data_IF_126297984544
#
_entry.id   IF_126297984544
#
_cell.length_a   1.000
_cell.length_b   1.000
_cell.length_c   1.000
_cell.angle_alpha   90.00
_cell.angle_beta   90.00
_cell.angle_gamma   90.00
#
_symmetry.space_group_name_H-M   'P 1'
#
loop_
_entity.id
_entity.type
_entity.pdbx_description
1 polymer ?
#
# COMPACT_ATOMS: atom_id res chain seq x y z
N UNK A 1 18.31 12.84 -9.12
CA UNK A 1 17.36 11.83 -8.42
C UNK A 1 17.45 11.72 -6.49
N UNK A 2 19.04 11.87 -6.13
CA UNK A 2 19.56 11.85 -4.89
C UNK A 2 18.66 12.86 -4.32
N UNK A 3 18.95 14.82 -4.41
CA UNK A 3 17.92 15.57 -3.87
C UNK A 3 16.76 15.49 -3.78
N UNK A 4 15.48 15.14 -4.95
CA UNK A 4 14.62 14.44 -5.06
C UNK A 4 14.27 13.78 -3.97
N UNK A 5 14.58 12.52 -4.23
CA UNK A 5 15.01 11.72 -2.63
C UNK A 5 14.93 11.70 -1.32
N UNK A 6 15.60 12.59 -1.18
CA UNK A 6 16.38 13.12 0.30
C UNK A 6 15.12 14.35 0.72
N UNK A 7 14.29 14.96 -0.48
CA UNK A 7 13.47 16.04 0.29
C UNK A 7 12.43 15.51 -0.07
N UNK A 8 11.90 14.65 -0.46
CA UNK A 8 10.68 13.79 -0.44
C UNK A 8 10.66 12.84 0.57
N UNK A 9 12.13 11.95 1.00
CA UNK A 9 12.07 11.17 2.24
C UNK A 9 11.79 11.71 3.53
N UNK A 10 12.93 12.86 3.79
CA UNK A 10 12.51 13.92 4.97
C UNK A 10 11.57 14.53 4.79
N UNK A 11 10.69 15.18 3.79
CA UNK A 11 9.21 15.66 4.12
C UNK A 11 8.23 15.30 4.43
N UNK A 12 8.51 13.86 4.32
CA UNK A 12 7.39 11.76 4.56
C UNK A 12 7.76 11.97 5.96
N UNK A 13 9.04 12.08 6.75
CA UNK A 13 9.64 11.71 8.04
C UNK A 13 9.44 12.67 9.21
N UNK A 14 9.13 13.84 8.70
CA UNK A 14 8.97 14.64 9.35
C UNK A 14 7.49 14.76 9.61
N UNK A 15 6.59 14.65 8.89
CA UNK A 15 5.05 14.06 8.89
C UNK A 15 4.84 13.32 10.25
N UNK A 16 4.78 13.25 11.47
CA UNK A 16 4.52 12.08 12.06
C UNK A 16 3.15 11.67 12.30
N UNK A 17 2.06 12.26 12.11
CA UNK A 17 0.62 11.96 11.83
C UNK A 17 0.76 10.89 10.43
N UNK A 18 1.57 11.35 9.32
CA UNK A 18 1.63 10.95 8.25
C UNK A 18 2.06 9.37 8.12
N UNK A 19 2.84 9.41 8.51
CA UNK A 19 3.68 7.71 8.83
C UNK A 19 3.30 7.18 10.01
N UNK A 20 2.91 7.54 10.99
CA UNK A 20 2.10 6.56 11.76
C UNK A 20 0.79 6.30 11.41
N UNK A 21 -0.20 7.09 11.03
CA UNK A 21 -1.33 6.56 9.85
C UNK A 21 -0.81 5.10 9.02
N UNK A 22 0.20 5.34 8.03
CA UNK A 22 0.61 4.02 7.51
C UNK A 22 1.54 3.22 7.85
N UNK A 23 1.81 3.83 8.77
CA UNK A 23 2.31 2.31 9.26
C UNK A 23 1.72 1.61 9.78
N UNK A 24 0.40 2.07 10.67
CA UNK A 24 -0.55 1.53 11.55
C UNK A 24 -1.82 0.56 10.56
N UNK A 25 -2.24 1.47 9.40
CA UNK A 25 -2.70 0.78 8.91
C UNK A 25 -2.84 -0.03 7.64
N UNK A 26 -2.04 -1.03 7.47
CA UNK A 26 -1.75 -2.34 7.49
C UNK A 26 -1.83 -3.39 8.07
N UNK A 27 -0.88 -3.03 9.55
CA UNK A 27 -1.07 -4.37 10.43
C UNK A 27 -2.42 -3.78 11.26
N UNK A 28 -2.87 -3.11 11.23
CA UNK A 28 -5.03 -2.76 12.12
C UNK A 28 -5.57 -3.52 11.08
N UNK A 29 -5.15 -3.26 9.54
CA UNK A 29 -5.94 -4.02 8.68
C UNK A 29 -5.86 -5.75 8.59
N UNK A 30 -4.63 -6.01 8.30
CA UNK A 30 -4.30 -7.60 9.10
C UNK A 30 -4.86 -8.17 10.26
N UNK A 31 -4.82 -7.21 11.21
CA UNK A 31 -5.33 -8.50 12.70
C UNK A 31 -6.59 -8.33 12.69
N UNK A 32 -7.99 -7.20 11.70
CA UNK A 32 -9.13 -7.41 12.19
C UNK A 32 -9.08 -8.47 10.95
N UNK A 33 -9.03 -8.45 9.77
CA UNK A 33 -9.35 -9.54 8.63
C UNK A 33 -8.78 -10.94 9.16
N UNK A 34 -7.84 -11.27 9.78
CA UNK A 34 -7.04 -12.58 9.93
C UNK A 34 -7.79 -12.92 11.41
N UNK A 35 -8.15 -12.21 12.20
CA UNK A 35 -9.30 -12.43 13.25
C UNK A 35 -10.68 -12.78 12.96
N UNK A 36 -11.56 -12.08 11.79
CA UNK A 36 -12.93 -12.41 11.48
C UNK A 36 -12.79 -13.98 10.49
N UNK A 37 -11.22 -14.21 10.05
CA UNK A 37 -11.16 -15.19 9.26
C UNK A 37 -10.54 -16.66 9.84
N UNK A 38 -10.17 -16.35 11.05
CA UNK A 38 -9.97 -17.58 11.73
C UNK A 38 -11.16 -18.26 12.43
N UNK A 39 -11.40 -19.56 11.79
CA UNK A 39 -12.44 -19.93 12.29
C UNK A 39 -11.73 -21.08 13.16
N UNK A 40 -12.72 -21.07 14.05
CA UNK A 40 -12.81 -21.64 15.14
C UNK A 40 -13.94 -23.00 15.04
N UNK A 41 -13.24 -24.29 15.19
CA UNK A 41 -13.90 -25.96 14.84
C UNK A 41 -14.74 -26.11 15.82
N UNK A 42 -15.78 -26.80 15.75
CA UNK A 42 -16.94 -27.36 16.43
C UNK A 42 -16.34 -27.56 18.01
N UNK A 43 -15.19 -27.94 18.24
CA UNK A 43 -14.45 -28.68 19.26
C UNK A 43 -14.14 -27.67 19.82
N UNK A 44 -13.78 -26.14 19.81
CA UNK A 44 -13.11 -25.03 20.02
C UNK A 44 -11.87 -24.42 20.08
N UNK A 45 -10.96 -25.88 19.64
CA UNK A 45 -9.42 -25.72 19.14
C UNK A 45 -9.30 -25.00 17.76
N UNK A 46 -8.29 -24.38 17.80
CA UNK A 46 -7.84 -23.69 16.16
C UNK A 46 -6.90 -24.62 15.39
N UNK A 47 -7.68 -25.55 14.58
CA UNK A 47 -6.74 -26.52 13.28
C UNK A 47 -6.65 -25.44 12.15
N UNK A 48 -5.33 -25.10 11.85
CA UNK A 48 -5.22 -24.07 10.73
C UNK A 48 -5.50 -25.16 9.26
N UNK A 49 -5.15 -26.58 9.22
CA UNK A 49 -5.89 -27.11 7.92
C UNK A 49 -7.11 -27.24 8.05
N UNK A 50 -8.33 -26.97 9.02
CA UNK A 50 -9.73 -26.87 8.56
C UNK A 50 -9.66 -25.90 8.67
N UNK A 51 -8.98 -24.74 8.51
CA UNK A 51 -9.65 -23.27 8.07
C UNK A 51 -10.06 -22.89 6.51
N UNK A 52 -11.38 -23.56 5.88
CA UNK A 52 -11.60 -22.85 5.02
C UNK A 52 -11.73 -21.95 4.60
N UNK A 53 -11.56 -20.79 5.37
CA UNK A 53 -11.28 -19.32 4.97
C UNK A 53 -10.23 -19.09 4.43
N UNK A 54 -8.99 -19.71 4.31
CA UNK A 54 -7.71 -19.50 3.70
C UNK A 54 -7.67 -18.80 2.19
N UNK A 55 -8.77 -19.39 1.55
CA UNK A 55 -8.41 -18.69 0.04
C UNK A 55 -9.09 -17.28 0.15
N UNK A 56 -9.79 -17.08 1.08
CA UNK A 56 -10.80 -15.85 1.10
C UNK A 56 -9.83 -14.31 1.72
N UNK A 57 -8.93 -15.24 2.56
CA UNK A 57 -8.19 -14.18 3.30
C UNK A 57 -6.95 -13.84 2.08
N UNK A 58 -6.65 -14.89 1.11
CA UNK A 58 -5.47 -14.26 0.47
C UNK A 58 -5.81 -13.46 -0.86
N UNK A 59 -7.60 -13.81 -1.38
CA UNK A 59 -7.79 -13.34 -2.10
C UNK A 59 -8.70 -11.44 -1.42
N UNK A 60 -8.98 -11.17 -0.22
CA UNK A 60 -8.75 -9.83 0.65
C UNK A 60 -7.50 -9.41 0.59
N UNK A 61 -6.66 -9.81 1.18
CA UNK A 61 -5.13 -9.19 1.19
C UNK A 61 -4.32 -8.85 0.19
N UNK A 62 -4.75 -9.33 -1.36
CA UNK A 62 -4.74 -8.87 -2.58
C UNK A 62 -5.24 -7.61 -3.02
N UNK A 63 -6.98 -7.36 -2.63
CA UNK A 63 -7.24 -6.53 -2.59
C UNK A 63 -7.49 -5.20 -1.74
N UNK A 64 -6.41 -5.62 -0.42
CA UNK A 64 -6.17 -4.52 0.44
C UNK A 64 -4.47 -4.15 0.23
N UNK A 65 -3.92 -4.88 -0.12
CA UNK A 65 -2.86 -4.59 -1.20
C UNK A 65 -2.72 -3.89 -2.20
N UNK A 66 -3.66 -3.63 -2.95
CA UNK A 66 -3.79 -2.67 -4.00
C UNK A 66 -4.49 -1.45 -3.59
N UNK A 67 -5.12 -1.56 -2.23
CA UNK A 67 -6.10 -0.28 -1.78
C UNK A 67 -5.19 0.66 -0.97
N UNK A 68 -4.29 -0.12 -0.13
CA UNK A 68 -3.33 0.43 0.36
C UNK A 68 -2.06 1.14 -0.94
N UNK A 69 -1.01 0.48 -1.73
CA UNK A 69 -0.81 1.03 -3.04
C UNK A 69 -1.34 2.00 -4.10
N UNK A 70 -2.62 2.13 -4.21
CA UNK A 70 -3.22 3.14 -4.70
C UNK A 70 -3.54 4.19 -4.31
N UNK A 71 -4.18 4.19 -2.71
CA UNK A 71 -4.27 5.19 -1.63
C UNK A 71 -2.61 6.06 -1.41
N UNK A 72 -1.75 5.47 -1.20
CA UNK A 72 -0.79 6.23 -0.85
C UNK A 72 0.03 7.21 -2.18
N UNK A 73 -0.36 6.58 -3.06
CA UNK A 73 1.00 6.61 -4.15
C UNK A 73 -0.45 8.31 -5.35
N UNK A 74 -1.55 8.05 -4.99
CA UNK A 74 -2.72 8.51 -5.79
C UNK A 74 -2.77 10.58 -5.33
N UNK A 75 -2.26 10.49 -4.38
CA UNK A 75 -2.46 12.07 -3.93
C UNK A 75 -1.07 12.77 -4.19
N UNK A 76 0.06 11.81 -4.33
CA UNK A 76 1.21 12.57 -4.54
C UNK A 76 1.64 13.73 -5.67
N UNK A 77 1.20 13.35 -6.77
CA UNK A 77 1.44 14.49 -7.76
C UNK A 77 0.60 15.61 -7.71
N UNK A 78 -0.85 15.12 -7.30
CA UNK A 78 -1.64 16.61 -6.63
C UNK A 78 -1.38 17.21 -5.84
N UNK A 79 -0.59 17.17 -4.78
CA UNK A 79 0.10 17.53 -3.84
C UNK A 79 1.34 18.53 -4.48
N UNK A 80 2.44 18.18 -5.13
CA UNK A 80 3.45 18.26 -5.27
C UNK A 80 3.22 19.33 -6.95
N UNK A 81 1.88 19.63 -7.39
CA UNK A 81 1.44 20.09 -8.41
C UNK A 81 2.07 21.66 -8.60
N UNK A 82 1.84 22.75 -6.99
CA UNK A 82 2.45 24.13 -7.30
C UNK A 82 3.76 23.90 -6.97
N UNK A 83 4.30 23.40 -7.06
CA UNK A 83 6.09 22.88 -6.39
C UNK A 83 6.48 22.82 -8.23
N UNK A 84 6.35 21.64 -8.60
CA UNK A 84 6.19 21.33 -10.26
C UNK A 84 6.03 22.20 -10.68
N UNK A 85 4.72 22.96 -10.88
CA UNK A 85 4.39 24.11 -11.77
C UNK A 85 5.77 25.31 -11.63
N UNK A 86 6.61 25.69 -11.01
CA UNK A 86 7.66 26.41 -10.39
C UNK A 86 9.06 26.07 -10.25
N UNK A 87 9.41 24.67 -10.52
CA UNK A 87 10.54 24.26 -11.27
C UNK A 87 9.78 23.98 -12.81
N UNK A 88 9.38 24.04 -13.31
CA UNK A 88 9.35 24.08 -14.78
C UNK A 88 10.20 25.19 -15.37
N UNK A 89 9.97 26.29 -14.28
CA UNK A 89 11.04 27.41 -15.13
C UNK A 89 12.59 27.22 -14.53
N UNK A 90 13.26 26.27 -13.74
CA UNK A 90 14.42 25.79 -13.61
C UNK A 90 14.84 24.25 -14.30
N UNK A 91 14.36 23.89 -15.84
CA UNK A 91 14.69 23.30 -16.20
C UNK A 91 15.06 21.87 -15.22
N UNK A 92 14.61 21.33 -14.52
CA UNK A 92 14.52 20.03 -13.84
C UNK A 92 13.81 19.31 -14.40
N UNK A 93 14.66 17.58 -14.63
CA UNK A 93 14.18 16.83 -15.22
C UNK A 93 13.25 15.83 -14.40
N UNK A 94 11.88 15.41 -15.33
CA UNK A 94 10.54 15.14 -15.07
C UNK A 94 11.00 13.52 -14.75
N UNK A 95 11.92 12.46 -15.25
CA UNK A 95 12.27 11.54 -15.33
C UNK A 95 12.83 11.20 -13.66
N UNK A 96 13.89 12.54 -13.12
CA UNK A 96 14.49 12.06 -12.25
C UNK A 96 13.50 12.39 -10.64
N UNK A 97 12.36 12.94 -10.80
CA UNK A 97 11.05 13.23 -10.01
C UNK A 97 10.37 11.93 -9.99
N UNK A 98 9.45 11.93 -10.88
CA UNK A 98 8.97 10.10 -10.90
C UNK A 98 9.75 9.03 -10.08
N UNK A 99 11.32 8.56 -11.29
CA UNK A 99 11.81 7.72 -10.19
C UNK A 99 11.94 7.84 -8.43
N UNK A 100 12.10 9.21 -8.54
CA UNK A 100 12.37 9.02 -7.00
C UNK A 100 11.14 8.86 -5.95
N UNK A 101 10.26 9.76 -6.82
CA UNK A 101 8.52 9.32 -6.30
C UNK A 101 8.01 7.65 -6.14
N UNK A 102 8.65 6.76 -6.78
CA UNK A 102 8.44 5.77 -7.78
C UNK A 102 9.01 4.93 -6.21
N UNK A 103 10.12 5.15 -6.03
CA UNK A 103 11.57 4.46 -5.03
C UNK A 103 10.66 4.77 -3.85
N UNK A 104 10.50 6.08 -3.66
CA UNK A 104 9.82 6.63 -2.23
C UNK A 104 8.87 5.27 -1.74
N UNK A 105 7.79 5.53 -2.74
CA UNK A 105 6.80 4.70 -2.80
C UNK A 105 6.66 2.80 -2.40
N UNK A 106 7.64 2.44 -3.06
CA UNK A 106 8.32 1.00 -3.09
C UNK A 106 8.18 0.63 -1.74
N UNK A 107 9.43 1.70 -1.35
CA UNK A 107 10.01 1.53 0.36
C UNK A 107 8.76 1.34 1.63
N UNK A 108 8.01 2.62 1.07
CA UNK A 108 6.53 2.13 2.19
C UNK A 108 5.47 1.26 2.06
N UNK A 109 5.49 0.62 0.57
CA UNK A 109 4.57 -1.05 0.53
C UNK A 109 5.52 -1.67 1.00
N UNK A 110 6.63 -1.74 0.99
CA UNK A 110 7.62 -3.20 1.20
C UNK A 110 7.62 -3.23 2.76
N UNK A 111 7.34 -2.31 3.54
CA UNK A 111 7.38 -2.50 5.21
C UNK A 111 5.50 -2.62 4.98
N UNK A 112 4.75 -1.98 4.58
CA UNK A 112 3.54 -2.18 4.59
C UNK A 112 3.06 -3.75 4.76
N UNK A 113 3.44 -3.98 3.23
CA UNK A 113 3.20 -5.27 3.10
C UNK A 113 3.77 -6.35 3.80
N UNK A 114 4.84 -6.00 4.29
CA UNK A 114 5.48 -6.77 5.40
C UNK A 114 4.73 -7.13 6.30
N UNK A 115 4.50 -5.98 7.27
CA UNK A 115 3.56 -5.80 8.44
C UNK A 115 2.42 -6.88 8.29
N UNK A 116 1.57 -6.94 7.29
CA UNK A 116 0.44 -7.29 6.78
C UNK A 116 0.82 -8.96 6.77
N UNK A 117 1.76 -9.09 6.56
CA UNK A 117 2.09 -10.55 6.24
C UNK A 117 2.29 -11.24 7.72
N UNK A 118 3.10 -10.75 8.33
CA UNK A 118 3.76 -10.85 9.57
C UNK A 118 2.68 -10.96 10.62
N UNK A 119 1.54 -10.19 10.80
CA UNK A 119 0.45 -10.19 11.74
C UNK A 119 -0.46 -10.86 11.01
N UNK A 120 -0.87 -11.58 9.93
CA UNK A 120 -1.73 -12.28 8.95
C UNK A 120 -1.42 -13.52 9.35
N UNK A 121 -0.21 -13.90 8.37
CA UNK A 121 0.71 -15.62 9.39
C UNK A 121 0.40 -15.78 10.54
N UNK A 122 0.94 -14.58 11.41
CA UNK A 122 0.81 -14.82 12.82
C UNK A 122 -0.52 -15.43 13.62
N UNK A 123 -1.20 -14.75 13.03
CA UNK A 123 -2.55 -14.56 13.42
C UNK A 123 -3.47 -15.91 13.13
N UNK A 124 -3.18 -16.25 11.58
CA UNK A 124 -3.51 -17.53 11.12
C UNK A 124 -2.76 -18.77 11.09
N UNK A 125 -1.64 -18.46 11.91
CA UNK A 125 -0.93 -19.83 12.51
C UNK A 125 -0.46 -20.30 10.68
N UNK A 126 -0.14 -19.83 10.30
CA UNK A 126 1.11 -19.98 8.56
C UNK A 126 2.41 -20.23 8.67
N UNK A 127 2.87 -21.38 8.22
CA UNK A 127 4.05 -21.41 8.47
C UNK A 127 4.67 -21.62 7.07
N UNK A 128 5.83 -21.07 7.49
CA UNK A 128 7.02 -21.19 6.39
C UNK A 128 6.57 -20.46 4.96
N UNK A 129 5.14 -19.73 4.91
CA UNK A 129 4.93 -19.05 3.30
C UNK A 129 5.02 -17.58 3.37
N UNK A 130 5.81 -16.30 4.31
CA UNK A 130 6.11 -15.34 4.57
C UNK A 130 6.96 -14.83 3.49
N UNK A 131 7.77 -15.22 2.88
CA UNK A 131 8.07 -14.91 1.51
C UNK A 131 7.03 -15.08 0.46
N UNK A 132 6.69 -15.96 0.00
CA UNK A 132 5.93 -16.14 -0.94
C UNK A 132 4.42 -14.97 -1.07
N UNK A 133 3.55 -15.19 -0.10
CA UNK A 133 3.04 -14.17 0.70
C UNK A 133 3.43 -12.92 0.41
N UNK A 134 4.51 -12.33 1.29
CA UNK A 134 5.12 -10.96 0.34
C UNK A 134 5.23 -10.48 -0.77
N UNK A 135 5.95 -11.19 -1.02
CA UNK A 135 6.35 -11.29 -3.02
C UNK A 135 4.95 -10.73 -3.76
N UNK A 136 4.29 -11.30 -3.75
CA UNK A 136 2.84 -11.53 -4.01
C UNK A 136 2.39 -10.01 -3.79
N UNK A 137 1.81 -10.11 -2.59
CA UNK A 137 1.76 -8.74 -1.67
C UNK A 137 1.94 -7.47 -2.36
N UNK A 138 3.53 -7.54 -2.01
CA UNK A 138 4.81 -6.19 -3.12
C UNK A 138 4.28 -6.22 -4.26
N UNK A 139 4.75 -7.08 -5.15
CA UNK A 139 4.15 -6.71 -6.26
C UNK A 139 2.78 -6.08 -6.68
N UNK A 140 1.71 -6.57 -5.94
CA UNK A 140 0.63 -5.95 -6.53
C UNK A 140 0.60 -4.55 -5.47
N UNK A 141 1.23 -4.26 -4.92
CA UNK A 141 1.39 -2.94 -4.32
C UNK A 141 1.79 -2.16 -5.15
N UNK A 142 3.21 -2.66 -5.93
CA UNK A 142 3.90 -1.88 -6.73
C UNK A 142 3.54 -1.58 -7.92
N UNK A 143 2.76 -2.12 -8.57
CA UNK A 143 1.34 -2.22 -9.65
C UNK A 143 0.44 -1.53 -9.09
N UNK A 144 -0.21 -1.24 -8.01
CA UNK A 144 -1.11 -0.33 -7.35
C UNK A 144 -0.24 1.40 -7.34
N UNK A 145 0.64 1.20 -6.78
CA UNK A 145 1.43 3.05 -6.71
C UNK A 145 1.78 3.46 -8.52
N UNK A 146 2.41 2.83 -9.23
CA UNK A 146 2.31 3.16 -10.52
C UNK A 146 0.52 3.79 -10.98
N UNK A 147 0.17 2.73 -10.41
CA UNK A 147 -1.74 2.95 -11.15
C UNK A 147 -1.70 4.33 -10.61
N UNK A 148 -1.76 4.38 -9.51
CA UNK A 148 -1.97 5.58 -8.25
C UNK A 148 -1.32 6.82 -8.51
N UNK A 149 0.16 6.91 -9.24
CA UNK A 149 0.74 7.88 -9.69
C UNK A 149 -0.31 8.19 -11.05
N UNK A 150 -0.35 7.19 -12.07
CA UNK A 150 -1.27 7.49 -13.14
C UNK A 150 -2.62 8.29 -12.73
N UNK A 151 -3.34 8.05 -12.04
CA UNK A 151 -4.28 8.50 -11.34
C UNK A 151 -3.85 10.11 -11.15
N UNK A 152 -3.32 9.82 -10.28
CA UNK A 152 -2.71 11.20 -9.34
C UNK A 152 -2.21 12.43 -10.25
N UNK A 153 -1.78 12.16 -11.69
CA UNK A 153 -1.93 13.05 -13.00
C UNK A 153 -2.46 12.81 -13.71
N UNK A 154 -3.85 12.20 -13.26
CA UNK A 154 -4.99 12.40 -14.47
C UNK A 154 -5.68 13.27 -14.22
N UNK A 155 -6.14 13.34 -12.93
CA UNK A 155 -7.16 14.06 -11.92
C UNK A 155 -6.91 15.47 -11.44
N UNK A 156 -7.64 16.41 -11.62
CA UNK A 156 -7.14 17.63 -10.59
C UNK A 156 -7.69 18.20 -9.26
N UNK A 157 -8.24 17.35 -8.69
CA UNK A 157 -8.47 16.64 -7.42
C UNK A 157 -8.52 15.70 -6.42
N UNK A 158 -7.79 16.01 -5.27
CA UNK A 158 -7.80 14.54 -4.31
C UNK A 158 -9.39 13.88 -4.07
N UNK A 159 -10.80 14.95 -4.18
CA UNK A 159 -11.90 14.24 -4.13
C UNK A 159 -12.28 13.51 -5.17
N UNK A 160 -11.93 13.65 -6.01
CA UNK A 160 -12.14 12.63 -7.46
C UNK A 160 -11.53 11.58 -7.41
N UNK A 161 -10.02 11.48 -6.79
CA UNK A 161 -9.64 10.42 -7.05
C UNK A 161 -10.15 9.16 -5.70
N UNK A 162 -10.65 9.90 -4.20
CA UNK A 162 -11.08 8.54 -3.79
C UNK A 162 -12.43 8.35 -4.18
N UNK A 163 -12.82 8.83 -5.59
CA UNK A 163 -14.38 8.44 -5.97
C UNK A 163 -14.31 7.21 -6.68
N UNK A 164 -12.81 7.70 -7.57
CA UNK A 164 -12.26 6.23 -8.48
C UNK A 164 -11.97 5.46 -7.98
N UNK A 165 -10.90 5.49 -6.47
CA UNK A 165 -10.32 4.35 -5.89
C UNK A 165 -10.75 3.17 -6.16
N UNK A 166 -12.32 3.12 -5.47
CA UNK A 166 -13.32 1.84 -5.08
C UNK A 166 -13.81 1.58 -6.07
N UNK A 167 -13.44 2.15 -6.98
CA UNK A 167 -14.15 1.67 -8.69
C UNK A 167 -13.00 1.22 -9.54
N UNK A 168 -11.74 1.12 -9.12
CA UNK A 168 -10.90 0.80 -9.69
C UNK A 168 -10.51 -0.68 -8.99
N UNK A 169 -10.62 -0.63 -7.45
CA UNK A 169 -10.69 -2.20 -6.86
C UNK A 169 -11.53 -2.96 -6.83
N UNK A 170 -12.64 -2.64 -7.17
CA UNK A 170 -13.78 -3.52 -7.35
C UNK A 170 -13.61 -4.74 -8.44
N UNK A 171 -13.25 -5.88 -7.86
CA UNK A 171 -13.37 -7.46 -9.24
C UNK A 171 -14.17 -6.97 -9.86
N UNK A 172 -14.19 -6.74 -11.55
CA UNK A 172 -15.24 -6.80 -12.32
C UNK A 172 -14.99 -8.11 -12.67
#
# INVERSE_FOLDING_TARGET
>A
LEVYFRRDALAKLANRQYVLVNLLEAPVLALVMAFFLRYLGQEGDYVFRENDNVPQYLFIAVIVALFLGLTVAAEEIIRDRKILQREKFLDLSWGGYLASKVGIMFLISAVQTLFFVLIGNAVLGIQGMLLPYWLLLFSTACFANVLGLNVSASFNSAKVIYIVIPVLIIPQ
#
